data_IF_140193256928
#
_entry.id   IF_140193256928
#
_cell.length_a   1.000
_cell.length_b   1.000
_cell.length_c   1.000
_cell.angle_alpha   90.00
_cell.angle_beta   90.00
_cell.angle_gamma   90.00
#
_symmetry.space_group_name_H-M   'P 1'
#
loop_
_entity.id
_entity.type
_entity.pdbx_description
1 polymer ?
#
# COMPACT_ATOMS: atom_id res chain seq x y z
N UNK A 1 19.91 5.99 14.67
CA UNK A 1 18.80 4.76 14.73
C UNK A 1 18.73 4.90 13.06
N UNK A 2 18.08 3.54 12.85
CA UNK A 2 17.96 3.43 11.23
C UNK A 2 16.36 3.44 10.89
N UNK A 3 15.82 4.03 9.84
CA UNK A 3 14.94 3.80 9.49
C UNK A 3 13.66 2.51 9.46
N UNK A 4 12.25 2.35 9.93
CA UNK A 4 11.63 1.12 10.62
C UNK A 4 10.94 0.95 9.48
N UNK A 5 10.20 -0.19 9.62
CA UNK A 5 8.96 -0.87 8.60
C UNK A 5 8.04 -0.24 9.60
N UNK A 6 7.61 0.81 9.30
CA UNK A 6 5.86 1.16 9.92
C UNK A 6 5.05 1.01 9.07
N UNK A 7 5.32 1.01 7.66
CA UNK A 7 4.13 0.97 6.72
C UNK A 7 4.49 -0.14 5.80
N UNK A 8 3.54 -0.88 5.47
CA UNK A 8 3.27 -1.90 4.18
C UNK A 8 2.74 -0.86 2.69
N UNK A 9 3.12 -0.81 2.13
CA UNK A 9 2.26 -0.56 1.18
C UNK A 9 2.24 -1.70 -0.04
N UNK A 10 1.09 -1.41 -0.33
CA UNK A 10 0.24 -2.39 -1.56
C UNK A 10 0.03 -1.78 -2.79
N UNK A 11 0.59 -2.07 -3.96
CA UNK A 11 0.85 -1.33 -5.11
C UNK A 11 1.85 -0.66 -5.86
N UNK A 12 3.18 -0.77 -5.40
CA UNK A 12 4.56 0.52 -5.36
C UNK A 12 4.60 0.78 -6.91
N UNK A 13 3.96 1.74 -7.37
CA UNK A 13 3.92 2.22 -8.78
C UNK A 13 4.57 3.63 -8.70
N UNK A 14 4.48 4.30 -9.66
CA UNK A 14 5.43 5.51 -10.17
C UNK A 14 4.59 6.63 -9.42
N UNK A 15 3.17 6.50 -9.00
CA UNK A 15 2.85 7.39 -8.48
C UNK A 15 3.15 7.53 -6.52
N UNK A 16 2.71 6.27 -5.77
CA UNK A 16 3.63 6.39 -4.60
C UNK A 16 4.74 6.57 -4.58
N UNK A 17 6.12 6.01 -5.44
CA UNK A 17 7.22 6.49 -5.07
C UNK A 17 7.12 7.61 -4.97
N UNK A 18 6.29 8.40 -5.88
CA UNK A 18 6.69 9.91 -6.21
C UNK A 18 6.09 11.03 -4.96
N UNK A 19 4.96 10.36 -4.44
CA UNK A 19 4.05 11.12 -3.62
C UNK A 19 3.99 10.54 -2.36
N UNK A 20 3.31 9.59 -1.90
CA UNK A 20 3.58 8.72 -0.35
C UNK A 20 5.11 8.56 -0.24
N UNK A 21 6.16 8.10 -1.01
CA UNK A 21 7.28 7.83 -0.28
C UNK A 21 8.45 8.86 -0.44
N UNK A 22 7.73 10.43 -0.98
CA UNK A 22 8.22 11.58 -1.45
C UNK A 22 7.86 12.16 0.28
N UNK A 23 6.78 11.85 0.94
CA UNK A 23 6.24 12.74 2.04
C UNK A 23 6.92 12.49 2.96
N UNK A 24 6.86 11.00 3.08
CA UNK A 24 7.87 10.04 3.96
C UNK A 24 9.21 10.80 4.13
N UNK A 25 9.63 10.68 2.96
CA UNK A 25 11.50 10.80 2.61
C UNK A 25 11.50 12.31 3.61
N UNK A 26 10.75 13.20 3.32
CA UNK A 26 10.67 14.65 3.59
C UNK A 26 10.62 14.67 5.05
N UNK A 27 9.54 14.03 5.66
CA UNK A 27 9.76 13.54 6.78
C UNK A 27 10.83 13.10 7.90
N UNK A 28 11.16 11.95 7.65
CA UNK A 28 12.63 11.46 8.19
C UNK A 28 13.64 12.26 7.28
N UNK A 29 13.79 13.45 6.29
CA UNK A 29 14.59 14.56 6.61
C UNK A 29 14.73 15.11 7.39
N UNK A 30 13.73 16.07 7.69
CA UNK A 30 12.96 16.68 9.04
C UNK A 30 12.93 16.58 10.16
N UNK A 31 12.83 15.26 10.74
CA UNK A 31 13.00 14.49 11.61
C UNK A 31 13.82 13.87 12.19
N UNK A 32 14.59 13.53 11.19
CA UNK A 32 15.29 12.42 11.50
C UNK A 32 14.98 11.07 10.85
N UNK A 33 16.22 9.95 11.23
CA UNK A 33 15.76 8.68 11.06
C UNK A 33 14.10 8.16 11.79
N UNK A 34 13.39 7.64 10.97
CA UNK A 34 11.84 7.25 12.11
C UNK A 34 11.47 5.33 11.90
N UNK A 35 10.65 5.36 12.49
CA UNK A 35 10.08 3.91 12.69
C UNK A 35 9.35 3.86 10.95
N UNK A 36 8.40 4.73 10.38
CA UNK A 36 7.88 5.25 9.38
C UNK A 36 8.25 4.60 8.01
N UNK A 37 9.48 3.80 7.61
CA UNK A 37 9.97 3.56 6.26
C UNK A 37 8.66 2.28 5.94
N UNK A 38 9.28 2.23 4.80
CA UNK A 38 7.98 1.30 3.87
C UNK A 38 8.37 0.31 3.23
N UNK A 39 8.06 -0.85 3.42
CA UNK A 39 7.98 -1.81 2.98
C UNK A 39 6.58 -1.76 1.93
N UNK A 40 7.52 -2.15 0.86
CA UNK A 40 6.62 -2.38 -0.70
C UNK A 40 6.11 -3.96 -1.19
N UNK A 41 4.84 -3.70 -1.41
CA UNK A 41 4.46 -5.05 -1.54
C UNK A 41 3.59 -5.37 -2.62
N UNK A 42 3.43 -6.14 -3.89
CA UNK A 42 3.22 -6.14 -5.02
C UNK A 42 2.92 -7.22 -5.16
N UNK A 43 1.74 -7.37 -6.21
CA UNK A 43 1.48 -8.58 -7.00
C UNK A 43 2.70 -9.34 -7.88
N UNK A 44 2.80 -10.16 -8.57
CA UNK A 44 3.41 -10.97 -9.34
C UNK A 44 3.36 -10.55 -10.54
N UNK A 45 4.07 -9.50 -11.58
CA UNK A 45 3.98 -8.84 -12.75
C UNK A 45 5.18 -8.74 -13.33
N UNK A 46 5.71 -8.85 -14.89
CA UNK A 46 7.40 -8.37 -15.07
C UNK A 46 7.71 -6.93 -14.59
N UNK A 47 6.73 -6.44 -14.88
CA UNK A 47 6.98 -5.03 -14.31
C UNK A 47 7.39 -4.69 -12.58
N UNK A 48 6.57 -5.56 -11.51
CA UNK A 48 7.10 -5.59 -10.39
C UNK A 48 7.51 -5.85 -9.94
N UNK A 49 8.50 -7.22 -10.76
CA UNK A 49 9.80 -8.14 -10.83
C UNK A 49 10.68 -7.21 -11.01
N UNK A 50 11.06 -6.83 -11.94
CA UNK A 50 12.01 -5.91 -12.49
C UNK A 50 12.54 -4.70 -11.59
N UNK A 51 11.13 -3.60 -11.12
CA UNK A 51 11.42 -2.87 -10.24
C UNK A 51 11.66 -3.45 -8.82
N UNK A 52 11.36 -4.58 -8.35
CA UNK A 52 11.81 -5.25 -7.28
C UNK A 52 13.40 -5.46 -7.40
N UNK A 53 14.18 -6.33 -8.12
CA UNK A 53 15.42 -6.62 -8.63
C UNK A 53 16.32 -5.39 -8.47
N UNK A 54 15.50 -3.97 -9.72
CA UNK A 54 16.40 -2.83 -9.57
C UNK A 54 16.59 -2.37 -7.93
N UNK A 55 15.47 -2.35 -7.18
CA UNK A 55 15.53 -1.35 -6.32
C UNK A 55 16.37 -2.41 -5.01
N UNK A 56 16.46 -3.36 -4.95
CA UNK A 56 17.23 -4.56 -4.21
C UNK A 56 18.76 -4.12 -4.63
N UNK A 57 18.91 -4.08 -5.60
CA UNK A 57 20.37 -3.90 -6.19
C UNK A 57 21.11 -1.95 -5.92
N UNK A 58 19.77 -1.64 -5.18
CA UNK A 58 19.98 -0.13 -5.35
C UNK A 58 19.63 0.08 -3.57
N UNK A 59 19.89 -0.78 -3.03
CA UNK A 59 19.62 -0.55 -1.02
C UNK A 59 18.50 -0.27 -0.63
N UNK A 60 17.14 -0.09 -1.78
CA UNK A 60 16.01 0.38 -1.94
C UNK A 60 15.95 1.97 -1.99
N UNK A 61 17.05 2.65 -2.60
CA UNK A 61 17.04 3.27 -3.26
C UNK A 61 16.96 4.19 -4.82
N UNK A 62 16.17 5.62 -4.99
CA UNK A 62 15.60 5.70 -6.64
C UNK A 62 15.63 7.16 -6.39
N UNK A 63 15.69 7.88 -8.16
CA UNK A 63 15.67 9.06 -7.84
C UNK A 63 14.33 9.66 -8.42
N UNK A 64 14.16 10.31 -7.55
CA UNK A 64 12.87 11.72 -7.87
C UNK A 64 13.14 12.34 -8.62
N UNK A 65 12.76 13.16 -10.15
CA UNK A 65 13.08 14.33 -10.47
C UNK A 65 11.91 14.82 -10.39
N UNK A 66 11.65 16.31 -10.00
CA UNK A 66 10.58 17.25 -9.42
C UNK A 66 10.80 18.14 -11.17
N UNK A 67 9.90 18.40 -11.54
CA UNK A 67 9.79 19.75 -13.16
C UNK A 67 8.85 20.83 -12.69
N UNK A 68 9.04 21.95 -12.83
CA UNK A 68 7.77 22.74 -13.03
C UNK A 68 8.21 23.40 -14.35
N UNK A 69 7.61 24.42 -14.69
CA UNK A 69 7.88 25.78 -15.71
C UNK A 69 9.17 25.68 -15.57
N UNK A 70 9.87 26.69 -14.34
CA UNK A 70 11.21 26.91 -14.52
C UNK A 70 12.20 26.07 -13.23
N UNK A 71 11.67 25.38 -12.75
CA UNK A 71 12.50 24.61 -11.97
C UNK A 71 12.28 23.09 -11.91
N UNK A 72 14.26 22.36 -11.63
CA UNK A 72 14.01 20.99 -11.83
C UNK A 72 14.95 20.90 -9.87
N UNK A 73 14.11 19.80 -9.54
CA UNK A 73 14.60 19.35 -8.44
C UNK A 73 15.00 17.57 -8.38
N UNK A 74 16.32 17.72 -8.17
CA UNK A 74 16.76 15.85 -8.02
C UNK A 74 16.54 15.65 -6.89
N UNK A 75 16.06 14.26 -6.11
CA UNK A 75 15.60 13.97 -4.80
C UNK A 75 16.03 12.19 -4.89
N UNK A 76 16.99 12.13 -3.98
CA UNK A 76 17.38 10.60 -3.90
C UNK A 76 16.34 10.00 -2.48
N UNK A 77 15.46 9.32 -2.70
CA UNK A 77 14.10 8.98 -2.11
C UNK A 77 14.99 7.61 -1.70
N UNK A 78 15.40 7.53 -0.10
CA UNK A 78 15.34 6.81 0.56
C UNK A 78 14.83 6.01 1.78
N UNK A 79 13.02 6.09 1.71
CA UNK A 79 12.32 5.75 3.27
C UNK A 79 12.15 3.88 2.54
N UNK A 80 12.30 3.46 1.05
CA UNK A 80 11.66 2.03 0.90
C UNK A 80 12.75 1.33 1.96
N UNK A 81 12.32 0.38 2.40
CA UNK A 81 13.40 -0.73 3.26
C UNK A 81 13.45 -2.33 3.03
N UNK A 82 12.41 -2.51 1.92
CA UNK A 82 12.05 -3.80 1.44
C UNK A 82 11.04 -4.11 0.32
N UNK A 83 11.18 -5.23 -0.10
CA UNK A 83 10.03 -5.22 -1.54
C UNK A 83 9.47 -6.67 -1.43
N UNK A 84 8.93 -6.85 -1.59
CA UNK A 84 7.73 -8.36 -1.53
C UNK A 84 7.01 -9.03 -2.41
N UNK A 85 7.40 -9.60 -2.96
CA UNK A 85 6.40 -9.85 -4.18
C UNK A 85 5.48 -11.47 -3.95
N UNK A 86 3.99 -10.73 -3.49
CA UNK A 86 2.99 -11.78 -2.74
C UNK A 86 2.74 -12.42 -3.73
N UNK A 87 2.96 -12.69 -4.54
CA UNK A 87 3.08 -13.73 -5.96
C UNK A 87 4.02 -15.11 -5.78
N UNK A 88 5.18 -14.44 -4.99
CA UNK A 88 5.71 -15.50 -4.54
C UNK A 88 6.52 -15.66 -3.71
N UNK A 89 5.94 -14.73 -2.49
CA UNK A 89 6.73 -14.60 -1.26
C UNK A 89 5.09 -14.94 -0.60
N UNK A 90 4.18 -15.07 -0.70
CA UNK A 90 2.84 -15.09 0.52
C UNK A 90 2.95 -14.97 1.61
N UNK A 91 3.41 -15.77 1.82
CA UNK A 91 3.88 -15.80 3.83
C UNK A 91 4.89 -14.50 4.36
N UNK A 92 5.87 -14.18 3.22
CA UNK A 92 6.61 -13.03 3.68
C UNK A 92 5.68 -11.83 3.82
N UNK A 93 4.66 -11.86 3.06
CA UNK A 93 3.89 -10.16 2.50
C UNK A 93 2.97 -10.49 3.89
N UNK A 94 2.50 -11.64 4.06
CA UNK A 94 1.81 -11.83 5.77
C UNK A 94 2.43 -12.08 6.44
N UNK A 95 3.45 -12.04 6.88
CA UNK A 95 4.31 -12.25 7.93
C UNK A 95 4.66 -10.60 8.02
N UNK A 96 5.09 -9.68 7.09
CA UNK A 96 5.62 -8.67 7.21
C UNK A 96 4.14 -7.32 8.15
N UNK A 97 3.00 -8.10 7.37
CA UNK A 97 1.34 -7.57 7.96
C UNK A 97 1.51 -7.39 9.33
N UNK A 98 1.94 -8.94 9.53
CA UNK A 98 1.43 -8.94 11.36
C UNK A 98 2.33 -8.77 11.92
N UNK A 99 3.38 -7.72 11.44
CA UNK A 99 4.48 -7.15 12.61
C UNK A 99 3.71 -6.14 13.74
N UNK A 100 4.19 -6.66 14.89
CA UNK A 100 3.33 -5.25 15.63
C UNK A 100 4.07 -3.81 14.84
N UNK A 101 5.26 -3.76 14.48
CA UNK A 101 5.96 -2.46 13.74
C UNK A 101 4.59 -1.43 12.46
N UNK A 102 4.22 -2.44 11.90
CA UNK A 102 3.43 -2.06 10.82
C UNK A 102 2.01 -1.88 11.56
N UNK A 103 2.01 -0.69 10.92
CA UNK A 103 0.50 0.70 11.65
C UNK A 103 -0.15 1.06 10.70
N UNK A 104 0.22 0.60 9.06
CA UNK A 104 -0.38 1.54 8.36
C UNK A 104 -0.42 0.27 7.27
N UNK A 105 -1.49 0.10 6.75
CA UNK A 105 -1.39 -0.37 5.72
C UNK A 105 -1.87 0.35 4.18
N UNK A 106 -0.87 0.56 2.95
CA UNK A 106 -1.25 2.15 2.33
C UNK A 106 -1.67 1.26 0.90
N UNK A 107 -2.33 1.86 0.17
CA UNK A 107 -2.68 1.46 -1.63
C UNK A 107 -2.34 2.42 -2.20
N UNK A 108 -1.72 1.94 -3.58
CA UNK A 108 -2.07 2.96 -4.75
C UNK A 108 -2.15 1.36 -5.61
N UNK A 109 -3.51 0.78 -5.91
CA UNK A 109 -3.85 -0.58 -6.03
C UNK A 109 -5.09 -0.43 -7.46
N UNK A 110 -5.48 1.34 -7.60
CA UNK A 110 -6.08 1.43 -8.73
C UNK A 110 -7.72 0.73 -8.81
N UNK A 111 -8.41 1.23 -9.23
CA UNK A 111 -10.04 1.17 -8.97
C UNK A 111 -10.16 -0.25 -8.77
N UNK A 112 -9.58 -1.03 -9.63
CA UNK A 112 -9.46 -2.72 -9.90
C UNK A 112 -9.34 -3.45 -8.43
N UNK A 113 -8.46 -2.52 -7.69
CA UNK A 113 -7.81 -3.62 -6.87
C UNK A 113 -8.69 -3.76 -5.75
N UNK A 114 -10.08 -2.85 -5.61
CA UNK A 114 -11.05 -2.99 -4.70
C UNK A 114 -12.16 -4.12 -4.77
N UNK A 115 -12.59 -5.01 -6.13
CA UNK A 115 -13.47 -5.99 -6.55
C UNK A 115 -14.53 -5.68 -6.46
N UNK A 116 -14.68 -3.97 -6.53
CA UNK A 116 -16.13 -3.84 -6.17
C UNK A 116 -16.82 -2.95 -7.08
N UNK A 117 -17.92 -2.74 -7.22
CA UNK A 117 -18.90 -1.81 -8.22
C UNK A 117 -18.98 -0.55 -7.24
N UNK A 118 -18.21 0.55 -8.03
CA UNK A 118 -17.95 1.66 -7.21
C UNK A 118 -19.18 2.30 -7.48
N UNK A 119 -20.50 2.04 -8.14
CA UNK A 119 -21.95 2.65 -7.81
C UNK A 119 -22.65 2.00 -6.61
N UNK A 120 -22.50 0.83 -6.93
CA UNK A 120 -23.38 0.09 -5.81
C UNK A 120 -22.76 0.18 -4.35
N UNK A 121 -21.32 -0.36 -4.42
CA UNK A 121 -20.44 -0.86 -3.36
C UNK A 121 -20.52 -2.47 -3.25
N UNK A 122 -21.41 -3.25 -4.10
CA UNK A 122 -21.01 -4.92 -4.07
C UNK A 122 -19.54 -5.33 -4.69
N UNK A 123 -19.48 -5.84 -3.00
CA UNK A 123 -18.23 -7.05 -3.74
C UNK A 123 -18.48 -7.76 -4.87
N UNK A 124 -17.56 -8.19 -6.12
CA UNK A 124 -17.37 -9.07 -7.04
C UNK A 124 -16.88 -10.75 -6.16
N UNK A 125 -17.71 -10.60 -5.66
CA UNK A 125 -17.77 -12.18 -4.70
C UNK A 125 -17.37 -13.35 -5.69
N UNK A 126 -17.84 -13.35 -6.76
CA UNK A 126 -17.56 -14.56 -7.60
C UNK A 126 -16.33 -13.95 -8.48
N UNK A 127 -15.75 -13.23 -8.20
CA UNK A 127 -14.30 -12.98 -8.95
C UNK A 127 -13.22 -14.52 -8.53
N UNK A 128 -12.50 -14.74 -9.50
CA UNK A 128 -12.10 -15.80 -9.52
C UNK A 128 -10.39 -15.53 -8.40
N UNK A 129 -9.85 -14.33 -8.20
CA UNK A 129 -8.68 -13.99 -6.96
C UNK A 129 -9.48 -13.80 -5.85
N UNK A 130 -10.68 -13.25 -5.51
CA UNK A 130 -11.95 -13.73 -4.20
C UNK A 130 -11.89 -14.79 -3.73
N UNK A 131 -12.46 -15.62 -4.57
CA UNK A 131 -13.09 -16.91 -4.35
C UNK A 131 -11.56 -17.58 -4.02
N UNK A 132 -10.32 -17.50 -4.62
CA UNK A 132 -8.94 -18.36 -4.50
C UNK A 132 -8.71 -17.88 -3.09
N UNK A 133 -8.99 -16.07 -2.81
CA UNK A 133 -8.25 -16.02 -1.28
C UNK A 133 -9.18 -16.29 -0.31
N UNK A 134 -10.64 -16.16 -0.21
CA UNK A 134 -11.66 -17.33 0.38
C UNK A 134 -11.14 -18.75 0.82
N UNK A 135 -10.91 -19.17 0.28
CA UNK A 135 -10.40 -20.87 0.19
C UNK A 135 -8.90 -20.85 0.86
N UNK A 136 -7.88 -20.44 0.21
CA UNK A 136 -6.35 -19.94 0.67
C UNK A 136 -6.03 -18.60 1.60
N UNK A 137 -6.74 -18.36 2.88
CA UNK A 137 -6.39 -17.11 4.28
C UNK A 137 -5.10 -17.37 3.61
N UNK A 138 -4.14 -18.11 4.01
CA UNK A 138 -2.70 -18.16 4.12
C UNK A 138 -1.65 -17.79 2.90
N UNK A 139 -2.29 -17.86 1.90
CA UNK A 139 -1.42 -17.20 0.68
C UNK A 139 -2.44 -16.58 -0.72
N UNK A 140 -2.93 -15.27 0.19
CA UNK A 140 -3.73 -14.62 -0.96
C UNK A 140 -3.35 -13.77 -1.74
N UNK A 141 -3.68 -13.19 -3.05
CA UNK A 141 -3.41 -13.23 -4.22
C UNK A 141 -3.68 -11.60 -4.42
N UNK A 142 -5.09 -10.97 -3.80
CA UNK A 142 -5.39 -9.80 -3.42
C UNK A 142 -5.23 -9.21 -3.08
N UNK A 143 -5.33 -7.92 -2.22
CA UNK A 143 -5.11 -7.01 -1.52
C UNK A 143 -5.85 -7.02 0.08
N UNK A 144 -7.48 -7.44 -0.80
CA UNK A 144 -8.37 -7.54 0.10
C UNK A 144 -7.56 -8.72 1.15
N UNK A 145 -7.95 -9.86 0.20
CA UNK A 145 -7.00 -10.84 0.79
C UNK A 145 -5.88 -10.84 1.67
N UNK A 146 -4.78 -9.98 1.34
CA UNK A 146 -3.71 -10.05 2.60
C UNK A 146 -3.91 -9.28 3.61
N UNK A 147 -4.59 -8.08 3.34
CA UNK A 147 -5.18 -7.39 4.49
C UNK A 147 -6.39 -7.27 5.71
N UNK A 148 -7.39 -8.80 4.99
CA UNK A 148 -8.15 -9.51 5.65
C UNK A 148 -7.78 -10.58 6.54
N UNK A 149 -6.37 -11.45 6.11
CA UNK A 149 -5.50 -12.75 6.51
C UNK A 149 -5.04 -11.77 7.59
N UNK A 150 -4.20 -10.53 7.48
CA UNK A 150 -3.42 -9.79 7.81
C UNK A 150 -3.83 -9.71 9.72
N UNK A 151 -5.18 -9.05 9.47
CA UNK A 151 -6.19 -8.68 10.10
C UNK A 151 -6.45 -9.93 11.04
N UNK A 152 -7.13 -10.86 10.55
CA UNK A 152 -7.89 -11.94 11.13
C UNK A 152 -6.25 -12.52 12.14
N UNK A 153 -5.46 -12.65 11.38
CA UNK A 153 -3.66 -13.06 12.55
C UNK A 153 -3.62 -12.53 13.54
N UNK A 154 -3.59 -11.48 13.36
CA UNK A 154 -3.41 -10.12 14.78
C UNK A 154 -4.50 -10.42 15.53
N UNK A 155 -6.08 -10.06 14.99
CA UNK A 155 -6.89 -10.57 16.12
C UNK A 155 -6.76 -12.09 16.89
N UNK A 156 -6.78 -13.05 16.23
CA UNK A 156 -6.48 -14.06 16.68
C UNK A 156 -5.21 -14.31 17.70
N UNK A 157 -4.01 -13.63 17.59
CA UNK A 157 -3.25 -13.39 18.70
C UNK A 157 -2.92 -12.31 20.01
N UNK A 158 -4.11 -11.01 19.39
CA UNK A 158 -4.37 -10.28 20.55
C UNK A 158 -3.29 -9.26 20.23
N UNK A 159 -2.98 -9.14 19.28
CA UNK A 159 -2.24 -7.67 18.40
C UNK A 159 -3.09 -6.90 18.37
N UNK A 160 -2.63 -5.52 18.07
CA UNK A 160 -3.06 -4.67 17.82
C UNK A 160 -4.03 -4.30 16.18
N UNK A 161 -4.57 -3.70 15.82
CA UNK A 161 -5.05 -3.40 14.14
C UNK A 161 -4.01 -2.60 14.02
N UNK A 162 -4.20 -2.51 12.64
CA UNK A 162 -3.10 -1.37 11.86
C UNK A 162 -4.13 -0.11 10.93
N UNK A 163 -3.92 1.03 10.90
CA UNK A 163 -5.19 1.70 9.66
C UNK A 163 -4.42 0.79 8.12
N UNK A 164 -6.29 1.19 7.30
CA UNK A 164 -5.83 1.28 6.10
C UNK A 164 -6.21 2.34 5.24
N UNK A 165 -4.93 2.89 4.70
CA UNK A 165 -5.04 4.17 4.33
C UNK A 165 -4.76 4.12 2.60
N UNK A 166 -5.94 4.18 1.63
CA UNK A 166 -6.11 4.28 0.48
C UNK A 166 -4.99 5.47 0.25
N UNK A 167 -4.38 5.39 -1.00
CA UNK A 167 -3.96 6.77 -1.36
C UNK A 167 -4.30 6.32 -3.13
N UNK A 168 -5.45 5.99 -3.62
CA UNK A 168 -6.21 5.55 -4.80
C UNK A 168 -6.68 7.13 -5.41
N UNK A 169 -7.33 7.58 -6.30
CA UNK A 169 -7.72 8.75 -6.96
C UNK A 169 -8.97 8.43 -7.13
N UNK A 170 -9.84 7.94 -5.98
CA UNK A 170 -11.05 7.87 -5.72
C UNK A 170 -12.30 8.91 -4.85
N UNK A 171 -12.83 9.00 -5.52
CA UNK A 171 -14.32 9.56 -4.18
C UNK A 171 -14.34 9.14 -2.98
N UNK A 172 -14.40 9.60 -1.41
CA UNK A 172 -14.59 8.95 -0.30
C UNK A 172 -13.49 7.13 -0.62
N UNK A 173 -12.39 7.28 -0.91
CA UNK A 173 -11.73 5.96 -0.95
C UNK A 173 -11.18 5.70 0.09
N UNK A 174 -11.58 6.12 1.45
CA UNK A 174 -11.47 5.38 2.78
C UNK A 174 -12.86 4.43 2.85
N UNK A 175 -13.87 4.98 2.02
CA UNK A 175 -14.96 4.24 2.70
C UNK A 175 -15.31 3.18 1.73
N UNK A 176 -15.12 3.30 0.39
CA UNK A 176 -14.67 1.94 -0.67
C UNK A 176 -13.93 1.31 0.04
N UNK A 177 -12.53 1.19 0.62
CA UNK A 177 -11.52 0.20 0.95
C UNK A 177 -12.49 -0.05 2.16
N UNK A 178 -13.06 0.62 2.93
CA UNK A 178 -13.69 -0.40 4.08
C UNK A 178 -14.62 -1.07 4.00
N UNK A 179 -15.73 -0.94 2.81
CA UNK A 179 -16.85 -2.01 2.69
C UNK A 179 -16.34 -2.88 1.28
N UNK A 180 -15.52 -2.70 1.06
CA UNK A 180 -14.74 -3.84 0.42
C UNK A 180 -14.02 -4.57 1.26
N UNK A 181 -13.05 -4.17 2.51
CA UNK A 181 -12.83 -5.24 3.30
C UNK A 181 -13.82 -5.79 4.27
N UNK A 182 -14.28 -5.07 4.78
CA UNK A 182 -15.37 -5.80 5.26
C UNK A 182 -16.64 -6.58 4.93
N UNK A 183 -17.17 -6.42 3.44
CA UNK A 183 -17.54 -7.38 2.51
C UNK A 183 -16.54 -8.51 2.33
N UNK A 184 -15.44 -8.51 2.33
CA UNK A 184 -14.57 -9.36 1.84
C UNK A 184 -14.36 -10.39 3.68
N UNK A 185 -14.31 -9.47 4.55
CA UNK A 185 -14.18 -9.89 5.98
C UNK A 185 -15.56 -11.03 6.66
N UNK A 186 -16.84 -10.65 6.04
CA UNK A 186 -17.62 -11.06 6.49
C UNK A 186 -18.06 -12.47 5.85
N UNK A 187 -17.74 -12.44 4.32
CA UNK A 187 -17.56 -13.89 3.80
C UNK A 187 -16.32 -14.98 4.42
N UNK A 188 -15.41 -13.74 4.88
CA UNK A 188 -14.20 -15.05 5.26
C UNK A 188 -14.73 -15.77 6.96
N UNK A 189 -15.19 -14.54 7.44
CA UNK A 189 -15.23 -15.04 8.91
C UNK A 189 -16.52 -13.71 10.05
N UNK A 190 -17.57 -13.57 9.88
CA UNK A 190 -18.09 -12.49 10.02
C UNK A 190 -17.96 -12.33 11.71
N UNK A 191 -17.06 -12.70 12.27
CA UNK A 191 -16.53 -12.35 13.77
C UNK A 191 -15.23 -11.79 13.59
N UNK A 192 -14.70 -11.57 12.07
CA UNK A 192 -13.49 -10.89 11.45
C UNK A 192 -14.62 -9.74 11.17
N UNK A 193 -15.58 -9.43 10.94
CA UNK A 193 -16.01 -8.80 10.27
C UNK A 193 -16.25 -7.57 10.98
N UNK A 194 -17.18 -8.05 12.18
CA UNK A 194 -17.23 -7.39 13.44
C UNK A 194 -16.13 -6.93 13.95
N UNK A 195 -15.03 -7.05 14.15
CA UNK A 195 -13.76 -6.85 14.68
C UNK A 195 -13.15 -5.61 13.74
N UNK A 196 -13.11 -5.74 12.74
CA UNK A 196 -12.82 -4.59 11.37
C UNK A 196 -13.50 -3.48 11.48
N UNK A 197 -14.78 -3.35 11.96
CA UNK A 197 -15.86 -2.46 12.04
C UNK A 197 -15.12 -1.82 13.65
N UNK A 198 -15.12 -2.30 14.14
CA UNK A 198 -14.87 -1.89 15.66
C UNK A 198 -13.37 -1.20 15.57
N UNK A 199 -12.36 -2.29 15.23
CA UNK A 199 -11.19 -1.47 15.71
C UNK A 199 -9.91 -1.10 14.61
N UNK A 200 -10.46 -1.59 13.20
CA UNK A 200 -9.44 -0.68 12.10
C UNK A 200 -10.19 1.07 11.26
N UNK A 201 -9.15 2.00 11.25
CA UNK A 201 -9.62 2.96 10.51
C UNK A 201 -9.15 2.93 9.10
N UNK A 202 -10.42 3.94 8.03
CA UNK A 202 -10.22 3.98 7.10
C UNK A 202 -10.47 4.67 6.48
N UNK A 203 -9.55 5.89 6.34
CA UNK A 203 -9.65 7.55 6.11
C UNK A 203 -9.95 7.97 4.96
N UNK A 204 -10.49 8.36 4.57
CA UNK A 204 -10.36 9.10 3.16
C UNK A 204 -8.59 10.20 3.26
N UNK A 205 -8.62 10.11 1.98
CA UNK A 205 -7.88 10.68 1.30
C UNK A 205 -7.58 11.70 0.12
N UNK A 206 -7.72 12.89 -0.35
CA UNK A 206 -7.26 13.73 -1.55
C UNK A 206 -5.51 13.40 -1.55
N UNK A 207 -5.08 12.96 -2.83
CA UNK A 207 -3.72 13.34 -3.08
C UNK A 207 -3.82 13.61 -4.81
N UNK A 208 -2.37 14.41 -4.85
CA UNK A 208 -2.29 14.65 -6.36
C UNK A 208 -1.12 15.42 -6.62
N UNK A 209 -0.64 14.41 -7.73
CA UNK A 209 0.64 14.64 -8.23
C UNK A 209 0.72 13.97 -9.59
N UNK A 210 1.32 14.69 -10.41
CA UNK A 210 1.04 14.03 -12.03
C UNK A 210 2.43 13.25 -12.19
N UNK A 211 2.51 12.45 -12.51
CA UNK A 211 3.29 11.40 -12.41
C UNK A 211 3.52 10.34 -13.38
N UNK A 212 4.44 10.69 -14.87
CA UNK A 212 4.02 9.94 -15.57
C UNK A 212 4.66 8.38 -15.72
N UNK A 213 4.41 7.52 -16.70
CA UNK A 213 4.97 6.30 -16.81
C UNK A 213 6.24 6.16 -17.19
N UNK A 214 7.75 5.47 -16.21
CA UNK A 214 9.39 5.17 -16.56
C UNK A 214 8.99 4.15 -17.66
N UNK A 215 9.84 3.97 -19.12
CA UNK A 215 10.30 3.21 -19.75
C UNK A 215 10.92 1.24 -19.02
N UNK A 216 11.70 2.37 -17.90
CA UNK A 216 12.61 0.70 -17.27
C UNK A 216 12.23 1.48 -16.30
N UNK A 217 12.51 0.43 -15.01
CA UNK A 217 12.96 0.55 -13.45
C UNK A 217 14.08 1.40 -13.22
N UNK A 218 15.21 1.69 -14.08
CA UNK A 218 16.10 2.30 -13.83
C UNK A 218 16.29 3.81 -14.27
N UNK A 219 14.96 3.92 -14.93
CA UNK A 219 14.89 5.79 -15.22
C UNK A 219 14.30 6.14 -14.02
N UNK A 220 14.76 7.90 -13.56
CA UNK A 220 14.45 8.27 -12.87
C UNK A 220 13.08 8.51 -12.82
N UNK A 221 12.14 8.51 -11.49
CA UNK A 221 10.66 9.15 -11.26
C UNK A 221 10.93 10.37 -11.67
N UNK A 222 9.58 10.79 -12.55
CA UNK A 222 9.64 11.92 -13.13
C UNK A 222 7.89 12.21 -12.31
N UNK A 223 7.94 13.20 -11.98
CA UNK A 223 6.81 13.77 -11.77
C UNK A 223 6.70 15.48 -11.86
N UNK A 224 5.96 16.45 -11.37
CA UNK A 224 5.36 17.80 -11.90
C UNK A 224 5.95 18.22 -10.36
N UNK A 225 6.81 19.28 -10.13
CA UNK A 225 6.87 20.17 -9.31
C UNK A 225 5.68 20.36 -7.33
N UNK A 226 4.34 20.23 -8.51
CA UNK A 226 3.56 20.54 -7.42
C UNK A 226 3.15 19.26 -7.02
N UNK A 227 2.48 19.17 -5.30
CA UNK A 227 2.88 17.89 -4.82
C UNK A 227 1.36 18.30 -3.77
N UNK A 228 -0.08 17.53 -3.45
CA UNK A 228 -0.59 17.61 -2.15
C UNK A 228 -0.80 16.24 -1.66
N UNK A 229 -1.37 16.74 -0.33
CA UNK A 229 -1.67 15.11 0.29
C UNK A 229 -2.62 16.01 1.35
N UNK A 230 -4.11 15.74 1.30
CA UNK A 230 -5.11 15.48 2.68
C UNK A 230 -5.53 14.55 2.83
N UNK A 231 -5.40 14.12 4.90
CA UNK A 231 -5.52 13.14 5.08
C UNK A 231 -6.78 13.29 6.38
N UNK A 232 -7.81 12.66 6.12
CA UNK A 232 -8.40 12.95 7.44
C UNK A 232 -7.44 12.24 8.88
N UNK A 233 -7.70 12.62 9.63
CA UNK A 233 -7.18 12.18 10.85
C UNK A 233 -8.38 11.20 11.63
N UNK A 234 -7.65 9.85 11.45
CA UNK A 234 -8.96 8.82 12.10
C UNK A 234 -7.93 7.51 12.64
#
# INVERSE_FOLDING_TARGET
>A
MSIGKGITHIGLGNFSRAHLAFFMNEYSRKMGPSEWGICAVDRDTPRNVANSEYLRKNDFKYQLVMKGADSKQENTIQVLRDYINMGKEPEAALNQMCLDTTRVCSLTITEKGYYCDVNTGKLYDDNPEIVHDLKNPSAPKSALGLICSALNHRRLNGGAPFTVLSCDNLPGNGHITENAVTQFADLLDPALHAWIKSYVTFPNTMVDRITPQTASPEDPIVSEDFVQWVVEDK
#
